data_IF_980929958371
#
_entry.id   IF_980929958371
#
_cell.length_a   1.000
_cell.length_b   1.000
_cell.length_c   1.000
_cell.angle_alpha   90.00
_cell.angle_beta   90.00
_cell.angle_gamma   90.00
#
_symmetry.space_group_name_H-M   'P 1'
#
loop_
_entity.id
_entity.type
_entity.pdbx_description
1 polymer ?
#
# COMPACT_ATOMS: atom_id res chain seq x y z
N UNK A 1 -3.63 7.23 -21.85
CA UNK A 1 -2.20 6.90 -21.13
C UNK A 1 -2.05 5.64 -20.80
N UNK A 2 -1.43 5.06 -21.17
CA UNK A 2 -0.90 3.24 -20.72
C UNK A 2 0.38 3.76 -20.45
N UNK A 3 0.52 3.70 -18.92
CA UNK A 3 1.85 3.62 -18.58
C UNK A 3 2.82 2.50 -19.32
N UNK A 4 3.65 2.70 -19.55
CA UNK A 4 4.46 1.79 -20.44
C UNK A 4 5.59 1.07 -19.31
N UNK A 5 5.28 -0.17 -19.00
CA UNK A 5 6.02 -1.16 -18.14
C UNK A 5 5.36 -1.88 -17.02
N UNK A 6 4.08 -1.17 -16.31
CA UNK A 6 3.39 -1.59 -15.36
C UNK A 6 2.87 -2.76 -15.73
N UNK A 7 3.42 -4.08 -15.07
CA UNK A 7 3.20 -5.51 -14.76
C UNK A 7 2.41 -5.63 -14.17
N UNK A 8 1.14 -6.31 -14.24
CA UNK A 8 0.02 -6.28 -13.15
C UNK A 8 0.51 -6.99 -11.49
N UNK A 9 0.29 -6.71 -10.78
CA UNK A 9 0.91 -6.99 -9.55
C UNK A 9 0.49 -8.40 -8.91
N UNK A 10 0.98 -8.99 -8.99
CA UNK A 10 1.30 -10.75 -7.91
C UNK A 10 0.13 -10.56 -6.61
N UNK A 11 -1.38 -10.80 -7.17
CA UNK A 11 -3.01 -10.49 -6.30
C UNK A 11 -2.76 -11.43 -4.97
N UNK A 12 -1.79 -12.41 -4.56
CA UNK A 12 -1.23 -13.20 -4.00
C UNK A 12 0.02 -13.07 -3.22
N UNK A 13 0.59 -12.07 -3.14
CA UNK A 13 1.72 -11.43 -2.98
C UNK A 13 2.75 -12.66 -1.78
N UNK A 14 1.48 -12.90 -0.75
CA UNK A 14 2.22 -14.15 0.28
C UNK A 14 1.82 -15.62 0.09
N UNK A 15 1.74 -15.64 -1.43
CA UNK A 15 1.56 -16.87 -2.02
C UNK A 15 0.68 -17.91 -1.04
N UNK A 16 -0.42 -17.46 -0.66
CA UNK A 16 -1.37 -18.19 0.45
C UNK A 16 -1.43 -19.52 -0.26
N UNK A 17 -2.22 -20.18 0.03
CA UNK A 17 -2.66 -21.83 -0.35
C UNK A 17 -4.28 -21.50 -0.60
N UNK A 18 -4.77 -21.80 -1.91
CA UNK A 18 -6.04 -21.68 -2.05
C UNK A 18 -6.98 -22.77 -1.18
N UNK A 19 -8.62 -22.80 -1.23
CA UNK A 19 -9.22 -23.49 -0.69
C UNK A 19 -9.33 -24.53 -1.46
N UNK A 20 -10.18 -25.80 -1.27
CA UNK A 20 -10.52 -26.24 -2.08
C UNK A 20 -11.65 -25.61 -2.97
N UNK A 21 -12.39 -24.23 -2.82
CA UNK A 21 -13.39 -23.83 -3.65
C UNK A 21 -12.15 -22.45 -4.50
N UNK A 22 -11.26 -22.76 -4.60
CA UNK A 22 -9.97 -21.54 -4.84
C UNK A 22 -10.04 -20.25 -4.47
N UNK A 23 -10.37 -20.24 -3.29
CA UNK A 23 -10.32 -18.62 -2.53
C UNK A 23 -9.05 -19.15 -1.44
N UNK A 24 -8.75 -18.14 -0.79
CA UNK A 24 -7.38 -17.64 -0.31
C UNK A 24 -8.05 -16.92 1.29
N UNK A 25 -7.39 -17.03 2.15
CA UNK A 25 -7.56 -16.07 3.48
C UNK A 25 -6.86 -14.83 3.20
N UNK A 26 -7.46 -13.80 4.38
CA UNK A 26 -6.67 -12.39 4.19
C UNK A 26 -5.49 -12.28 4.25
N UNK A 27 -4.59 -11.84 3.50
CA UNK A 27 -2.69 -11.89 3.60
C UNK A 27 -2.64 -10.79 5.42
N UNK A 28 -3.39 -10.00 5.07
CA UNK A 28 -3.24 -9.03 6.57
C UNK A 28 -4.43 -9.25 7.93
N UNK A 29 -4.32 -9.40 8.55
CA UNK A 29 -5.20 -9.55 10.43
C UNK A 29 -5.82 -8.59 10.63
N UNK A 30 -7.22 -8.90 10.89
CA UNK A 30 -8.08 -7.80 11.19
C UNK A 30 -7.91 -6.86 12.17
N UNK A 31 -7.31 -7.89 13.32
CA UNK A 31 -6.83 -6.65 14.91
C UNK A 31 -6.01 -6.25 14.39
N UNK A 32 -4.66 -5.74 13.15
CA UNK A 32 -3.63 -5.42 13.08
C UNK A 32 -3.60 -3.93 12.81
N UNK A 33 -4.96 -3.08 13.76
CA UNK A 33 -5.11 -1.02 13.17
C UNK A 33 -3.92 -1.22 13.74
N UNK A 34 -2.77 -1.33 14.84
CA UNK A 34 -2.05 -1.15 15.26
C UNK A 34 -0.31 -1.04 14.27
N UNK A 35 -0.49 -1.72 13.18
CA UNK A 35 0.55 -2.28 12.69
C UNK A 35 0.43 -0.69 11.49
N UNK A 36 -0.28 -0.13 11.55
CA UNK A 36 0.19 1.12 10.28
C UNK A 36 -1.22 2.08 11.35
N UNK A 37 -0.56 2.88 12.19
CA UNK A 37 -0.77 4.18 13.20
C UNK A 37 -1.42 5.17 11.68
N UNK A 38 -0.38 5.31 10.64
CA UNK A 38 -1.21 6.46 10.23
C UNK A 38 -2.66 5.92 9.48
N UNK A 39 -2.66 4.97 9.06
CA UNK A 39 -3.75 5.27 8.39
C UNK A 39 -5.29 4.83 9.50
N UNK A 40 -4.93 4.13 10.67
CA UNK A 40 -5.46 3.48 11.88
C UNK A 40 -6.29 5.10 11.98
N UNK A 41 -4.98 6.35 12.62
CA UNK A 41 -5.21 7.57 13.09
C UNK A 41 -6.21 8.30 11.87
N UNK A 42 -5.96 8.36 10.62
CA UNK A 42 -6.95 8.41 9.61
C UNK A 42 -8.43 8.25 9.14
N UNK A 43 -8.16 6.54 9.59
CA UNK A 43 -9.57 5.93 9.74
C UNK A 43 -10.52 7.03 11.21
N UNK A 44 -9.61 6.71 12.56
CA UNK A 44 -10.62 7.23 13.79
C UNK A 44 -10.94 8.85 13.24
N UNK A 45 -9.78 9.98 12.86
CA UNK A 45 -10.24 11.09 12.85
C UNK A 45 -11.10 11.31 11.92
N UNK A 46 -11.23 11.09 10.54
CA UNK A 46 -11.79 11.13 9.28
C UNK A 46 -11.83 9.88 8.63
N UNK A 47 -13.15 9.02 9.34
CA UNK A 47 -12.96 7.72 8.22
C UNK A 47 -13.31 7.90 6.67
N UNK A 48 -14.42 8.75 6.69
CA UNK A 48 -14.77 9.22 5.02
C UNK A 48 -13.31 8.77 4.03
N UNK A 49 -12.51 9.98 4.86
CA UNK A 49 -11.23 9.99 3.97
C UNK A 49 -10.47 8.93 3.84
N UNK A 50 -10.33 8.21 4.64
CA UNK A 50 -9.56 6.60 4.67
C UNK A 50 -10.44 5.77 3.73
N UNK A 51 -11.59 5.80 3.82
CA UNK A 51 -12.55 4.92 3.23
C UNK A 51 -11.88 5.25 1.05
N UNK A 52 -12.61 6.76 1.44
CA UNK A 52 -12.46 7.15 -0.32
C UNK A 52 -11.22 7.37 -0.66
N UNK A 53 -10.18 7.32 0.21
CA UNK A 53 -8.62 6.52 -0.44
C UNK A 53 -8.45 5.32 -0.67
N UNK A 54 -8.84 4.32 -0.06
CA UNK A 54 -8.85 3.21 -0.44
C UNK A 54 -9.81 2.71 -1.26
N UNK A 55 -11.01 3.13 -1.72
CA UNK A 55 -11.83 2.82 -2.70
C UNK A 55 -11.18 4.08 -4.12
N UNK A 56 -10.73 4.67 -4.26
CA UNK A 56 -9.76 5.63 -5.17
C UNK A 56 -8.48 4.46 -5.80
N UNK A 57 -7.84 4.18 -4.53
CA UNK A 57 -6.89 2.66 -5.06
C UNK A 57 -7.64 1.33 -5.48
N UNK A 58 -8.24 1.30 -4.72
CA UNK A 58 -9.31 -0.15 -5.48
C UNK A 58 -9.39 -0.31 -6.96
N UNK A 59 -10.56 0.91 -6.78
CA UNK A 59 -10.96 1.47 -8.38
C UNK A 59 -10.23 1.77 -9.53
N UNK A 60 -8.71 2.48 -9.39
CA UNK A 60 -7.67 2.41 -10.35
C UNK A 60 -6.79 1.17 -10.54
N UNK A 61 -6.84 0.51 -9.19
CA UNK A 61 -6.36 -1.00 -9.63
C UNK A 61 -7.35 -2.03 -10.03
N UNK A 62 -8.34 -1.76 -10.46
CA UNK A 62 -10.14 -2.45 -11.04
C UNK A 62 -9.03 -1.78 -12.77
N UNK A 63 -9.46 -0.70 -12.96
CA UNK A 63 -9.01 -0.10 -14.44
C UNK A 63 -8.16 -0.14 -15.06
N UNK A 64 -7.20 -0.14 -14.16
CA UNK A 64 -5.84 0.20 -14.76
C UNK A 64 -4.43 -0.92 -14.52
N UNK A 65 -5.10 -2.08 -14.00
CA UNK A 65 -4.25 -3.22 -13.10
C UNK A 65 -2.89 -2.83 -12.38
N UNK A 66 -3.21 -1.19 -12.28
CA UNK A 66 -1.89 -0.67 -11.75
C UNK A 66 -1.97 0.08 -10.47
N UNK A 67 -0.73 0.12 -9.63
CA UNK A 67 -0.75 1.31 -8.30
C UNK A 67 -1.22 2.67 -8.88
N UNK A 68 -1.81 3.68 -7.84
CA UNK A 68 -2.21 4.72 -8.48
C UNK A 68 -0.73 5.83 -7.70
N UNK A 69 -0.37 5.82 -9.26
CA UNK A 69 0.94 6.99 -8.69
C UNK A 69 0.73 8.54 -7.88
N UNK A 70 -0.76 8.29 -7.43
CA UNK A 70 -0.51 9.49 -6.11
C UNK A 70 -1.50 8.90 -5.17
N UNK A 71 -0.73 7.63 -4.53
CA UNK A 71 -1.31 6.22 -3.61
C UNK A 71 -1.40 7.37 -2.32
N UNK A 72 -0.15 8.07 -2.51
CA UNK A 72 0.22 8.59 -0.80
C UNK A 72 -0.76 9.83 -0.27
N UNK A 73 -1.31 10.61 -1.64
CA UNK A 73 -2.26 11.56 -0.60
C UNK A 73 -3.57 11.21 0.04
N UNK A 74 -3.82 11.59 1.02
CA UNK A 74 -4.47 11.66 1.81
C UNK A 74 -5.88 12.67 0.83
N UNK A 75 -5.89 13.10 0.54
CA UNK A 75 -6.88 14.36 0.12
C UNK A 75 -7.17 13.67 -1.24
N UNK A 76 -8.46 13.19 -1.52
CA UNK A 76 -8.86 13.12 -3.47
C UNK A 76 -8.76 14.15 -4.50
N UNK A 77 -8.12 13.84 -5.35
CA UNK A 77 -7.70 14.76 -6.75
C UNK A 77 -9.12 14.40 -7.40
N UNK A 78 -9.36 15.31 -8.39
CA UNK A 78 -10.61 15.75 -9.07
C UNK A 78 -11.79 14.73 -9.18
N UNK A 79 -10.71 13.13 -9.51
CA UNK A 79 -11.52 11.75 -9.82
C UNK A 79 -11.76 11.40 -8.20
N UNK A 80 -11.31 11.80 -7.60
CA UNK A 80 -11.47 11.23 -5.99
C UNK A 80 -12.77 12.16 -5.03
N UNK A 81 -13.07 13.61 -5.71
CA UNK A 81 -13.97 14.11 -4.92
C UNK A 81 -15.32 13.65 -4.67
N UNK A 82 -15.88 12.82 -5.85
CA UNK A 82 -17.11 12.53 -6.16
C UNK A 82 -17.25 11.53 -4.73
N UNK A 83 -15.80 10.21 -4.57
CA UNK A 83 -16.04 9.11 -3.95
C UNK A 83 -16.48 9.71 -2.52
N UNK A 84 -15.25 11.03 -2.35
CA UNK A 84 -15.70 12.24 -0.80
C UNK A 84 -16.77 12.46 -0.61
N UNK A 85 -17.44 13.19 -1.44
CA UNK A 85 -18.58 13.95 -1.55
C UNK A 85 -19.65 12.77 -1.31
N UNK A 86 -19.88 11.41 -2.03
CA UNK A 86 -21.06 10.54 -1.31
C UNK A 86 -20.90 9.90 -0.81
N UNK A 87 -19.73 9.72 0.34
CA UNK A 87 -19.60 9.60 1.75
C UNK A 87 -19.97 10.49 2.67
N UNK A 88 -19.84 11.73 2.90
CA UNK A 88 -19.79 12.83 3.09
C UNK A 88 -21.64 12.97 3.31
N UNK A 89 -21.95 12.94 2.15
CA UNK A 89 -23.60 13.31 1.89
C UNK A 89 -24.07 11.97 1.95
N UNK A 90 -23.84 11.26 1.74
CA UNK A 90 -25.09 9.59 2.14
C UNK A 90 -25.00 9.16 3.92
N UNK A 91 -24.27 9.72 4.43
CA UNK A 91 -23.98 9.28 6.03
C UNK A 91 -23.44 7.55 5.88
N UNK A 92 -24.51 7.06 5.18
CA UNK A 92 -23.53 5.13 4.63
C UNK A 92 -22.43 5.02 4.72
N UNK A 93 -21.51 5.87 4.89
CA UNK A 93 -20.03 5.53 4.70
C UNK A 93 -19.78 3.74 4.98
N UNK A 94 -20.81 3.23 5.83
CA UNK A 94 -21.02 1.64 6.33
C UNK A 94 -21.17 0.67 5.17
N UNK A 95 -22.21 1.33 4.59
CA UNK A 95 -22.35 0.67 3.12
C UNK A 95 -21.73 0.65 2.11
N UNK A 96 -21.09 1.66 2.06
CA UNK A 96 -20.22 1.63 0.58
C UNK A 96 -18.47 0.98 1.31
N UNK A 97 -18.83 0.91 2.63
CA UNK A 97 -17.52 0.04 3.24
C UNK A 97 -17.93 -1.66 3.17
N UNK A 98 -18.61 -1.86 3.52
CA UNK A 98 -19.00 -3.21 2.79
C UNK A 98 -19.16 -3.79 1.28
N UNK A 99 -19.50 -2.98 0.12
CA UNK A 99 -19.54 -2.73 -0.97
C UNK A 99 -17.56 -2.53 -1.04
N UNK A 100 -17.33 -1.88 -0.66
CA UNK A 100 -15.56 -1.79 -1.27
C UNK A 100 -14.65 -3.17 -0.27
N UNK A 101 -14.71 -3.55 0.58
CA UNK A 101 -14.43 -5.00 1.38
C UNK A 101 -14.92 -6.28 0.13
N UNK A 102 -16.41 -6.50 -0.35
CA UNK A 102 -16.57 -7.13 -1.13
C UNK A 102 -15.34 -7.03 -2.66
N UNK A 103 -15.50 -6.15 -3.01
CA UNK A 103 -14.66 -5.98 -4.28
C UNK A 103 -13.02 -6.29 -4.27
N UNK A 104 -12.56 -5.71 -2.82
CA UNK A 104 -11.21 -6.36 -2.45
C UNK A 104 -11.32 -7.78 -2.81
N UNK A 105 -12.21 -8.64 -1.36
CA UNK A 105 -12.06 -9.93 -1.68
C UNK A 105 -12.10 -10.81 -3.17
N UNK A 106 -13.75 -10.13 -4.13
CA UNK A 106 -13.89 -10.38 -5.49
C UNK A 106 -12.70 -10.09 -5.95
N UNK A 107 -11.61 -9.16 -6.52
CA UNK A 107 -10.38 -8.96 -6.84
C UNK A 107 -9.25 -10.24 -6.42
N UNK A 108 -9.38 -10.74 -5.26
CA UNK A 108 -8.04 -11.06 -4.66
C UNK A 108 -8.59 -12.89 -4.15
N UNK A 109 -9.51 -12.96 -4.61
CA UNK A 109 -10.19 -14.32 -4.38
C UNK A 109 -10.82 -15.03 -2.99
N UNK A 110 -10.68 -13.75 -1.79
CA UNK A 110 -10.72 -14.21 -0.90
C UNK A 110 -11.83 -14.88 0.08
N UNK A 111 -11.75 -15.60 0.55
CA UNK A 111 -12.66 -16.49 1.17
C UNK A 111 -13.60 -15.35 2.38
N UNK A 112 -14.90 -15.66 2.39
CA UNK A 112 -16.06 -15.01 3.57
C UNK A 112 -17.10 -15.51 3.05
N UNK A 113 -18.08 -15.01 3.97
CA UNK A 113 -19.62 -14.63 3.56
C UNK A 113 -19.64 -13.26 3.73
N UNK A 114 -20.98 -13.17 2.90
CA UNK A 114 -22.19 -11.84 3.55
C UNK A 114 -22.47 -11.54 4.74
N UNK A 115 -22.19 -12.11 5.86
CA UNK A 115 -22.27 -11.94 7.19
C UNK A 115 -21.02 -11.41 7.81
N UNK A 116 -19.58 -12.32 7.48
CA UNK A 116 -18.61 -11.48 7.84
C UNK A 116 -17.97 -10.21 6.93
N UNK A 117 -18.90 -9.78 6.06
CA UNK A 117 -18.35 -8.48 5.55
C UNK A 117 -18.95 -7.57 5.98
N UNK A 118 -20.54 -7.80 6.71
CA UNK A 118 -21.64 -7.25 7.51
C UNK A 118 -21.03 -7.00 8.66
N UNK A 119 -20.61 -7.94 9.58
CA UNK A 119 -19.98 -7.87 11.27
C UNK A 119 -18.79 -7.31 10.86
N UNK A 120 -17.94 -7.37 10.20
CA UNK A 120 -16.35 -6.69 10.40
C UNK A 120 -16.57 -4.75 10.20
N UNK A 121 -17.05 -4.72 9.48
CA UNK A 121 -17.03 -2.73 9.21
C UNK A 121 -17.95 -2.80 10.66
N UNK A 122 -19.18 -3.29 10.83
CA UNK A 122 -20.34 -2.77 11.90
C UNK A 122 -19.40 -2.82 13.56
N UNK A 123 -19.01 -3.90 13.77
CA UNK A 123 -17.75 -4.03 14.88
C UNK A 123 -16.50 -3.51 15.28
N UNK A 124 -16.29 -3.25 13.93
CA UNK A 124 -14.82 -2.44 14.00
C UNK A 124 -14.23 -1.35 12.91
N UNK A 125 -15.03 -0.82 12.10
CA UNK A 125 -14.48 0.13 10.86
C UNK A 125 -13.66 0.28 10.28
N UNK A 126 -12.46 0.75 11.86
CA UNK A 126 -11.35 1.43 11.41
C UNK A 126 -10.35 -0.26 11.22
N UNK A 127 -10.40 -1.27 11.87
CA UNK A 127 -9.57 -2.25 11.35
C UNK A 127 -10.20 -2.25 9.76
N UNK A 128 -11.78 -2.88 9.62
CA UNK A 128 -11.48 -3.14 8.32
C UNK A 128 -11.09 -1.65 7.46
N UNK A 129 -10.88 -0.72 7.43
CA UNK A 129 -10.50 0.34 6.88
C UNK A 129 -8.46 0.05 6.58
N UNK A 130 -8.61 -0.29 7.76
CA UNK A 130 -6.61 -0.61 7.97
C UNK A 130 -5.91 -2.05 7.44
N UNK A 131 -6.97 -3.13 7.33
CA UNK A 131 -6.89 -4.05 6.64
C UNK A 131 -7.18 -3.95 5.49
N UNK A 132 -7.95 -3.05 4.85
CA UNK A 132 -8.21 -3.18 3.25
C UNK A 132 -7.05 -2.07 2.54
N UNK A 133 -6.89 -1.16 3.13
CA UNK A 133 -5.37 -0.43 3.12
C UNK A 133 -4.22 -1.34 2.73
N UNK A 134 -4.16 -2.29 3.73
CA UNK A 134 -2.58 -2.88 3.44
C UNK A 134 -2.67 -3.97 2.72
N UNK A 135 -3.94 -4.69 2.52
CA UNK A 135 -4.14 -5.28 1.22
C UNK A 135 -3.83 -4.82 -0.60
N UNK A 136 -4.48 -3.76 -0.34
CA UNK A 136 -3.81 -2.74 -1.81
C UNK A 136 -2.54 -2.73 -1.26
N UNK A 137 -1.82 -2.03 -0.12
CA UNK A 137 -0.53 -1.87 -0.65
C UNK A 137 0.51 -2.86 -0.86
N UNK A 138 -0.04 -4.14 -0.24
CA UNK A 138 1.10 -5.21 -0.83
C UNK A 138 0.56 -5.46 -2.55
N UNK A 139 -0.59 -5.33 -2.88
CA UNK A 139 -0.79 -5.57 -4.55
C UNK A 139 0.17 -4.37 -5.25
N UNK A 140 0.21 -3.07 -4.85
CA UNK A 140 0.96 -1.98 -5.21
C UNK A 140 2.59 -2.00 -4.86
N UNK A 141 2.96 -2.85 -3.85
CA UNK A 141 4.34 -3.01 -3.73
C UNK A 141 4.92 -3.97 -4.77
N UNK A 142 4.04 -4.92 -4.82
CA UNK A 142 4.63 -6.20 -5.67
C UNK A 142 4.51 -6.04 -7.22
N UNK A 143 3.75 -4.79 -7.40
CA UNK A 143 3.40 -4.36 -8.94
C UNK A 143 4.92 -3.57 -8.82
N UNK A 144 5.30 -2.01 -8.28
CA UNK A 144 6.79 -2.00 -7.66
C UNK A 144 7.46 -2.46 -7.93
N UNK A 145 8.31 -4.11 -7.15
CA UNK A 145 9.46 -4.56 -7.14
C UNK A 145 9.30 -5.56 -8.15
N UNK A 146 8.28 -5.49 -9.37
CA UNK A 146 8.80 -5.89 -10.42
C UNK A 146 9.37 -5.68 -12.30
N UNK A 147 9.56 -3.87 -11.10
CA UNK A 147 10.38 -3.22 -12.24
C UNK A 147 11.83 -3.59 -12.07
N UNK A 148 12.51 -3.87 -10.50
CA UNK A 148 13.34 -3.84 -9.87
C UNK A 148 14.13 -5.41 -10.39
N UNK A 149 13.94 -6.33 -10.68
CA UNK A 149 14.95 -8.00 -11.24
C UNK A 149 15.10 -7.73 -12.08
N UNK A 150 15.96 -6.45 -13.00
CA UNK A 150 15.90 -6.23 -14.36
C UNK A 150 17.73 -5.74 -13.71
N UNK A 151 18.42 -5.78 -12.70
CA UNK A 151 19.56 -5.31 -12.73
C UNK A 151 20.01 -5.86 -11.55
N UNK A 152 20.28 -7.60 -11.34
CA UNK A 152 21.56 -8.09 -10.63
C UNK A 152 22.40 -7.83 -11.49
N UNK A 153 23.05 -6.34 -11.05
CA UNK A 153 24.99 -6.60 -11.50
C UNK A 153 25.49 -7.52 -10.30
N UNK A 154 26.10 -8.13 -10.90
CA UNK A 154 26.62 -9.65 -10.17
C UNK A 154 27.75 -8.69 -10.18
N UNK A 155 28.41 -7.26 -9.62
CA UNK A 155 29.71 -7.02 -8.86
C UNK A 155 30.34 -8.17 -8.22
N UNK A 156 30.78 -9.33 -8.63
CA UNK A 156 31.99 -10.13 -7.78
C UNK A 156 33.13 -8.76 -7.96
N UNK A 157 33.51 -8.95 -6.50
CA UNK A 157 34.70 -8.52 -5.89
C UNK A 157 35.03 -9.15 -4.72
N UNK A 158 36.18 -10.15 -5.13
CA UNK A 158 36.30 -11.11 -3.72
C UNK A 158 37.21 -9.91 -2.70
N UNK A 159 36.77 -10.62 -1.50
CA UNK A 159 37.87 -10.19 -0.26
C UNK A 159 39.28 -10.18 -0.16
N UNK A 160 39.77 -9.11 0.40
CA UNK A 160 41.13 -9.23 0.93
C UNK A 160 41.11 -8.07 1.86
N UNK A 161 40.95 -8.04 3.43
CA UNK A 161 41.82 -7.74 4.18
C UNK A 161 43.01 -6.95 4.87
N UNK A 162 42.75 -6.37 6.01
CA UNK A 162 43.91 -5.69 6.44
C UNK A 162 44.23 -3.83 6.37
N UNK A 163 44.19 -3.18 7.36
CA UNK A 163 44.79 -3.32 8.53
C UNK A 163 44.48 -1.98 9.25
N UNK A 164 44.21 -1.93 10.74
CA UNK A 164 44.64 -1.02 11.66
C UNK A 164 45.56 0.80 11.05
N UNK A 165 45.69 1.34 11.81
CA UNK A 165 46.24 2.71 12.67
C UNK A 165 46.69 3.58 11.61
N UNK A 166 46.73 4.83 11.70
CA UNK A 166 47.27 5.44 12.98
C UNK A 166 47.00 7.15 12.53
N UNK A 167 47.02 8.10 13.62
CA UNK A 167 46.98 9.52 13.88
C UNK A 167 48.08 10.45 13.38
N UNK A 168 48.03 11.40 13.60
CA UNK A 168 48.90 12.64 13.67
C UNK A 168 49.09 12.92 11.81
N UNK A 169 50.10 14.28 11.63
CA UNK A 169 49.88 16.17 12.17
C UNK A 169 50.30 16.55 11.14
N UNK A 170 49.96 17.71 11.11
CA UNK A 170 50.76 18.64 10.73
C UNK A 170 50.88 18.82 9.14
N UNK A 171 51.01 19.79 8.36
CA UNK A 171 51.24 21.13 8.71
C UNK A 171 50.85 22.18 7.02
N UNK A 172 50.63 23.73 7.32
CA UNK A 172 51.34 24.78 6.26
C UNK A 172 50.27 24.82 5.38
N UNK A 173 49.50 26.15 5.68
CA UNK A 173 49.93 27.54 4.84
C UNK A 173 51.16 27.73 3.98
N UNK A 174 50.95 28.60 2.90
CA UNK A 174 50.06 29.87 2.34
C UNK A 174 50.12 30.29 1.38
N UNK A 175 48.93 31.12 1.25
CA UNK A 175 49.02 32.59 0.07
C UNK A 175 48.12 32.44 -1.39
N UNK A 176 47.62 33.14 -1.71
CA UNK A 176 47.90 34.41 -2.44
C UNK A 176 46.47 34.87 -2.70
N UNK A 177 46.29 36.43 -2.22
CA UNK A 177 45.76 37.59 -2.65
C UNK A 177 44.45 37.46 -3.49
N UNK A 178 43.64 38.10 -2.42
CA UNK A 178 42.92 39.57 -2.95
C UNK A 178 43.14 39.91 -4.08
N UNK A 179 41.98 40.34 -4.57
CA UNK A 179 41.34 41.51 -5.35
C UNK A 179 39.82 41.65 -5.23
#
# INVERSE_FOLDING_TARGET
>A
MSIPGVRSGHRNVRNLPYDEHGKRDWSVSLFGCFADMGTCCLATWCPCLAHAKNRRRLDHLNRHNAPDPRRNRILPSEEGMMYLFLEVACDMGWILQIATRRNIRERYSIDGSNFSDFMVPFCCPQCDIVQSSRELALEEEACTQGDGHGEITIQGESASAGSSTDATKETSVPAASSA
#
